data_IF_578120376024
#
_entry.id   IF_578120376024
#
_cell.length_a   1.000
_cell.length_b   1.000
_cell.length_c   1.000
_cell.angle_alpha   90.00
_cell.angle_beta   90.00
_cell.angle_gamma   90.00
#
_symmetry.space_group_name_H-M   'P 1'
#
loop_
_entity.id
_entity.type
_entity.pdbx_description
1 polymer ?
#
# COMPACT_ATOMS: atom_id res chain seq x y z
N UNK A 1 -22.23 19.28 61.76
CA UNK A 1 -23.23 19.21 60.47
C UNK A 1 -21.98 18.58 59.23
N UNK A 2 -22.98 17.71 58.42
CA UNK A 2 -22.03 16.87 57.28
C UNK A 2 -22.65 17.22 55.93
N UNK A 3 -21.80 18.07 55.40
CA UNK A 3 -21.97 18.60 53.80
C UNK A 3 -21.76 17.08 52.86
N UNK A 4 -23.26 16.67 52.83
CA UNK A 4 -23.31 16.16 51.58
C UNK A 4 -23.42 16.92 49.72
N UNK A 5 -22.63 16.23 49.25
CA UNK A 5 -21.89 16.84 47.89
C UNK A 5 -23.49 16.37 47.09
N UNK A 6 -23.85 17.30 46.80
CA UNK A 6 -25.19 17.08 45.07
C UNK A 6 -24.16 16.12 44.03
N UNK A 7 -24.65 15.05 43.66
CA UNK A 7 -23.71 14.72 41.99
C UNK A 7 -24.27 15.19 41.14
N UNK A 8 -23.14 16.11 40.66
CA UNK A 8 -23.52 16.80 39.01
C UNK A 8 -24.06 15.57 37.88
N UNK A 9 -25.38 16.16 37.63
CA UNK A 9 -25.83 15.68 36.34
C UNK A 9 -24.85 15.36 35.06
N UNK A 10 -24.47 14.61 34.92
CA UNK A 10 -23.92 15.02 32.91
C UNK A 10 -25.17 14.67 32.40
N UNK A 11 -25.31 15.88 31.26
CA UNK A 11 -26.33 16.07 30.90
C UNK A 11 -25.86 15.38 29.30
N UNK A 12 -26.39 14.13 29.05
CA UNK A 12 -25.87 13.42 27.79
C UNK A 12 -26.81 14.33 26.65
N UNK A 13 -26.25 15.36 25.99
CA UNK A 13 -27.10 15.86 24.94
C UNK A 13 -26.84 15.17 23.96
N UNK A 14 -28.26 15.02 23.54
CA UNK A 14 -28.62 14.53 21.88
C UNK A 14 -28.62 15.49 21.42
N UNK A 15 -27.60 15.60 20.46
CA UNK A 15 -27.35 16.60 19.17
C UNK A 15 -27.90 15.87 18.08
N UNK A 16 -29.03 15.87 17.70
CA UNK A 16 -29.28 15.51 16.50
C UNK A 16 -29.66 17.15 15.98
N UNK A 17 -28.93 17.45 15.24
CA UNK A 17 -28.78 18.32 13.79
C UNK A 17 -27.84 18.50 13.19
N UNK A 18 -27.36 17.90 12.17
CA UNK A 18 -26.44 18.42 10.97
C UNK A 18 -26.11 17.15 10.13
N UNK A 19 -27.23 16.92 9.43
CA UNK A 19 -26.49 16.24 7.87
C UNK A 19 -25.54 17.57 7.58
N UNK A 20 -24.97 16.76 6.44
CA UNK A 20 -23.89 16.75 5.50
C UNK A 20 -22.52 17.62 5.49
N UNK A 21 -22.21 18.39 6.63
CA UNK A 21 -20.90 19.12 6.81
C UNK A 21 -19.77 18.72 7.48
N UNK A 22 -20.38 17.56 8.60
CA UNK A 22 -19.35 17.03 9.67
C UNK A 22 -18.14 15.79 9.47
N UNK A 23 -18.30 15.57 8.47
CA UNK A 23 -17.44 14.12 8.59
C UNK A 23 -16.22 14.49 8.18
N UNK A 24 -15.13 15.74 8.17
CA UNK A 24 -13.79 16.11 7.95
C UNK A 24 -13.62 16.15 8.85
N UNK A 25 -13.95 16.40 10.05
CA UNK A 25 -13.46 16.97 11.58
C UNK A 25 -13.39 15.93 12.19
N UNK A 26 -14.21 14.34 12.36
CA UNK A 26 -14.56 13.86 13.37
C UNK A 26 -12.88 12.91 13.27
N UNK A 27 -12.83 12.51 11.97
CA UNK A 27 -11.15 11.64 12.17
C UNK A 27 -10.20 12.19 12.76
N UNK A 28 -9.44 13.61 12.21
CA UNK A 28 -8.91 13.99 12.89
C UNK A 28 -8.63 14.52 14.56
N UNK A 29 -9.81 14.60 15.12
CA UNK A 29 -9.90 15.36 16.29
C UNK A 29 -10.16 14.20 17.28
N UNK A 30 -10.51 12.74 16.63
CA UNK A 30 -10.68 11.47 17.77
C UNK A 30 -8.52 10.99 18.21
N UNK A 31 -8.02 12.16 17.48
CA UNK A 31 -6.29 11.51 18.04
C UNK A 31 -6.01 12.23 19.06
N UNK A 32 -6.57 13.51 19.27
CA UNK A 32 -6.08 14.35 20.04
C UNK A 32 -6.67 14.67 21.58
N UNK A 33 -7.75 14.10 22.06
CA UNK A 33 -7.93 14.24 23.40
C UNK A 33 -9.37 13.03 23.73
N UNK A 34 -9.22 12.18 23.26
CA UNK A 34 -9.30 10.86 24.25
C UNK A 34 -8.37 10.26 24.98
N UNK A 35 -8.60 9.79 26.18
CA UNK A 35 -7.64 8.54 27.18
C UNK A 35 -7.52 7.60 26.13
N UNK A 36 -6.61 7.10 26.12
CA UNK A 36 -6.38 5.51 25.77
C UNK A 36 -7.42 4.38 25.85
N UNK A 37 -7.96 4.76 27.35
CA UNK A 37 -8.70 3.37 27.71
C UNK A 37 -10.09 4.15 27.24
N UNK A 38 -10.60 4.50 26.26
CA UNK A 38 -12.21 5.05 25.76
C UNK A 38 -11.79 4.43 24.13
N UNK A 39 -10.79 4.11 23.53
CA UNK A 39 -10.50 4.15 22.24
C UNK A 39 -11.70 1.99 22.27
N UNK A 40 -11.00 1.34 23.12
CA UNK A 40 -10.90 -0.27 22.92
C UNK A 40 -12.39 -0.89 23.31
N UNK A 41 -13.17 -0.33 23.14
CA UNK A 41 -14.76 -0.92 23.29
C UNK A 41 -14.57 -1.94 22.12
N UNK A 42 -15.66 -2.94 21.88
CA UNK A 42 -15.91 -3.84 21.18
C UNK A 42 -16.70 -3.24 20.23
N UNK A 43 -17.52 -2.03 21.09
CA UNK A 43 -18.55 -1.24 20.20
C UNK A 43 -18.42 0.03 18.77
N UNK A 44 -16.93 0.38 19.52
CA UNK A 44 -16.08 1.63 18.77
C UNK A 44 -14.86 0.58 17.59
N UNK A 45 -14.73 -0.53 18.06
CA UNK A 45 -14.50 -1.35 16.89
C UNK A 45 -15.46 -1.65 15.67
N UNK A 46 -16.87 -2.25 15.96
CA UNK A 46 -17.50 -2.11 15.12
C UNK A 46 -18.21 -0.95 14.50
N UNK A 47 -17.94 0.24 14.68
CA UNK A 47 -18.37 1.44 14.76
C UNK A 47 -17.43 1.89 13.59
N UNK A 48 -16.24 1.98 14.18
CA UNK A 48 -15.13 2.15 12.81
C UNK A 48 -15.26 0.96 11.59
N UNK A 49 -15.57 -0.29 11.92
CA UNK A 49 -15.71 -1.07 10.98
C UNK A 49 -16.96 -1.17 10.12
N UNK A 50 -18.20 -0.58 10.53
CA UNK A 50 -19.66 -0.61 10.24
C UNK A 50 -19.70 0.94 9.10
N UNK A 51 -18.68 1.99 9.40
CA UNK A 51 -18.31 3.75 8.84
C UNK A 51 -17.38 2.95 7.93
N UNK A 52 -15.83 2.08 7.29
CA UNK A 52 -15.56 1.89 7.14
C UNK A 52 -15.93 0.70 5.79
N UNK A 53 -16.92 0.00 5.79
CA UNK A 53 -17.65 -0.87 5.72
C UNK A 53 -18.78 -0.17 4.47
N UNK A 54 -18.80 0.79 4.64
CA UNK A 54 -19.66 1.56 3.99
C UNK A 54 -19.92 2.96 3.13
N UNK A 55 -18.79 3.15 3.10
CA UNK A 55 -18.26 3.61 1.81
C UNK A 55 -18.79 3.06 0.70
N UNK A 56 -20.06 3.45 -0.19
CA UNK A 56 -19.96 3.63 -1.30
C UNK A 56 -19.48 4.72 -1.97
N UNK A 57 -17.93 4.08 -2.44
CA UNK A 57 -17.57 5.51 -2.97
C UNK A 57 -18.34 6.54 -4.20
N UNK A 58 -18.89 7.20 -3.98
CA UNK A 58 -19.63 8.06 -5.03
C UNK A 58 -19.33 7.88 -6.52
N UNK A 59 -17.68 7.84 -6.53
CA UNK A 59 -16.84 8.47 -7.96
C UNK A 59 -15.47 7.20 -7.66
N UNK A 60 -15.65 6.03 -7.97
CA UNK A 60 -14.69 5.35 -8.21
C UNK A 60 -15.28 3.71 -7.82
N UNK A 61 -13.63 2.70 -8.03
CA UNK A 61 -14.44 1.54 -7.63
C UNK A 61 -14.14 0.80 -6.11
N UNK A 62 -15.48 0.03 -5.76
CA UNK A 62 -15.44 -0.23 -4.33
C UNK A 62 -14.14 -1.07 -4.02
N UNK A 63 -14.40 -1.14 -2.82
CA UNK A 63 -12.89 -1.63 -1.61
C UNK A 63 -13.23 -3.40 -2.29
N UNK A 64 -14.08 -4.13 -2.66
CA UNK A 64 -14.52 -5.67 -3.01
C UNK A 64 -13.60 -5.53 -4.30
N UNK A 65 -13.90 -4.44 -5.18
CA UNK A 65 -13.71 -4.32 -6.63
C UNK A 65 -12.10 -4.40 -6.53
N UNK A 66 -11.82 -3.26 -5.76
CA UNK A 66 -10.42 -3.48 -5.44
C UNK A 66 -9.13 -4.87 -5.20
N UNK A 67 -9.99 -5.51 -4.37
CA UNK A 67 -9.50 -6.69 -3.47
C UNK A 67 -9.25 -7.59 -4.94
N UNK A 68 -10.63 -8.01 -5.52
CA UNK A 68 -10.43 -8.76 -6.95
C UNK A 68 -9.54 -8.53 -7.67
N UNK A 69 -8.98 -7.07 -8.46
CA UNK A 69 -7.92 -6.32 -9.31
C UNK A 69 -6.73 -7.02 -8.77
N UNK A 70 -6.71 -6.75 -7.48
CA UNK A 70 -5.66 -7.04 -6.70
C UNK A 70 -5.02 -8.28 -6.69
N UNK A 71 -6.15 -9.43 -6.17
CA UNK A 71 -5.97 -11.07 -6.53
C UNK A 71 -5.60 -11.25 -7.87
N UNK A 72 -6.50 -10.90 -8.36
CA UNK A 72 -6.36 -11.62 -10.51
C UNK A 72 -4.35 -10.72 -10.70
N UNK A 73 -4.19 -9.82 -10.10
CA UNK A 73 -2.76 -8.87 -10.96
C UNK A 73 -1.85 -9.85 -10.18
N UNK A 74 -1.77 -10.14 -8.90
CA UNK A 74 -1.02 -11.50 -7.95
C UNK A 74 -0.97 -12.62 -9.35
N UNK A 75 -2.40 -13.45 -9.33
CA UNK A 75 -1.97 -14.26 -10.38
C UNK A 75 -1.07 -14.40 -11.41
N UNK A 76 -2.08 -13.09 -12.24
CA UNK A 76 -0.99 -12.91 -13.65
C UNK A 76 0.56 -12.43 -13.67
N UNK A 77 1.18 -11.63 -13.03
CA UNK A 77 2.08 -11.11 -12.86
C UNK A 77 2.95 -12.01 -11.69
N UNK A 78 2.52 -12.91 -10.90
CA UNK A 78 3.82 -13.42 -10.24
C UNK A 78 2.97 -14.99 -9.98
N UNK A 79 2.30 -15.48 -10.77
CA UNK A 79 1.33 -16.25 -10.32
C UNK A 79 1.23 -16.77 -9.00
N UNK A 80 0.83 -16.05 -8.22
CA UNK A 80 0.53 -16.05 -6.75
C UNK A 80 -1.07 -15.88 -6.31
N UNK A 81 -1.67 -17.67 -5.32
CA UNK A 81 -2.86 -17.11 -5.39
C UNK A 81 -3.02 -17.05 -3.67
N UNK A 82 -3.23 -15.71 -3.50
CA UNK A 82 -3.66 -15.46 -1.80
C UNK A 82 -4.62 -16.07 -1.74
N UNK A 83 -4.22 -17.16 -0.63
CA UNK A 83 -5.45 -17.73 0.35
C UNK A 83 -5.30 -16.60 1.91
N UNK A 84 -5.86 -15.74 1.74
CA UNK A 84 -6.41 -14.90 3.36
C UNK A 84 -6.67 -15.33 4.21
N UNK A 85 -6.40 -17.09 4.25
CA UNK A 85 -6.82 -17.14 5.60
C UNK A 85 -5.73 -17.12 7.10
N UNK A 86 -4.57 -17.62 6.83
CA UNK A 86 -3.78 -17.10 7.83
C UNK A 86 -2.24 -15.94 7.71
N UNK A 87 -3.23 -14.68 6.89
CA UNK A 87 -2.42 -13.51 6.66
C UNK A 87 -3.97 -12.42 7.18
N UNK A 88 -3.23 -11.28 7.59
CA UNK A 88 -3.57 -10.11 8.21
C UNK A 88 -4.00 -8.93 6.85
N UNK A 89 -5.33 -8.40 6.66
CA UNK A 89 -4.99 -7.61 5.68
C UNK A 89 -5.59 -6.21 5.97
N UNK A 90 -4.85 -5.61 5.14
CA UNK A 90 -4.81 -4.27 5.21
C UNK A 90 -5.50 -3.56 4.30
N UNK A 91 -6.73 -3.26 4.46
CA UNK A 91 -6.99 -3.02 2.95
C UNK A 91 -8.06 -1.27 3.61
N UNK A 92 -7.09 -0.28 2.64
CA UNK A 92 -7.54 1.38 3.44
C UNK A 92 -7.83 2.26 2.16
N UNK A 93 -8.20 2.77 1.81
CA UNK A 93 -8.38 4.15 0.84
C UNK A 93 -7.05 5.24 1.10
N UNK A 94 -6.71 5.66 0.08
CA UNK A 94 -5.80 7.05 0.42
C UNK A 94 -6.43 7.90 -0.30
N UNK A 95 -6.46 9.03 0.30
CA UNK A 95 -7.57 10.18 -0.19
C UNK A 95 -6.89 11.17 -1.22
N UNK A 96 -7.21 11.90 -2.17
CA UNK A 96 -6.67 13.12 -2.35
C UNK A 96 -6.91 14.38 -1.80
N UNK A 97 -6.24 15.54 -1.37
CA UNK A 97 -6.72 16.80 -0.86
C UNK A 97 -7.77 17.38 -1.17
N UNK A 98 -8.37 17.12 -2.33
CA UNK A 98 -10.13 17.13 -1.75
C UNK A 98 -11.02 16.38 -1.27
N UNK A 99 -10.74 15.27 -0.29
CA UNK A 99 -11.13 14.26 0.11
C UNK A 99 -12.02 12.99 -0.63
N UNK A 100 -11.49 13.17 -1.64
CA UNK A 100 -12.19 11.91 -2.57
C UNK A 100 -10.77 10.71 -2.44
N UNK A 101 -11.44 9.44 -2.58
CA UNK A 101 -10.52 8.27 -2.65
C UNK A 101 -9.44 8.66 -4.21
N UNK A 102 -8.17 8.54 -4.05
CA UNK A 102 -7.07 8.31 -5.07
C UNK A 102 -7.12 6.74 -5.19
N UNK A 103 -6.86 6.46 -4.47
CA UNK A 103 -6.23 4.85 -4.76
C UNK A 103 -7.12 3.67 -3.57
N UNK A 104 -6.74 2.56 -3.16
CA UNK A 104 -6.82 1.86 -2.61
C UNK A 104 -5.68 0.87 -2.52
N UNK A 105 -4.97 0.81 -1.36
CA UNK A 105 -4.44 -0.42 -0.59
C UNK A 105 -4.62 -1.28 -0.26
N UNK A 106 -4.05 -2.35 -0.75
CA UNK A 106 -4.33 -3.84 -0.58
C UNK A 106 -3.59 -4.90 -0.37
N UNK A 107 -2.90 -5.34 1.09
CA UNK A 107 -2.23 -6.08 1.47
C UNK A 107 -2.80 -7.41 2.05
N UNK A 108 -1.96 -8.30 1.79
CA UNK A 108 -1.87 -9.59 2.61
C UNK A 108 -0.55 -9.53 3.03
N UNK A 109 -0.38 -10.14 4.43
CA UNK A 109 0.44 -10.07 5.69
C UNK A 109 0.67 -11.06 6.30
N UNK A 110 1.39 -11.51 6.89
CA UNK A 110 1.93 -12.68 8.02
C UNK A 110 2.35 -11.92 9.11
N UNK A 111 2.66 -10.19 9.46
CA UNK A 111 3.05 -9.40 10.07
C UNK A 111 2.01 -7.98 9.83
N UNK A 112 1.97 -7.39 10.44
CA UNK A 112 1.33 -5.68 10.58
C UNK A 112 2.83 -4.96 10.11
N UNK A 113 2.73 -4.22 9.56
CA UNK A 113 4.00 -3.47 9.39
C UNK A 113 4.48 -2.37 10.17
N UNK A 114 5.78 -2.88 10.54
CA UNK A 114 6.24 -1.59 11.78
C UNK A 114 6.47 -0.48 10.83
N UNK A 115 6.36 0.42 12.13
CA UNK A 115 6.18 2.33 11.57
C UNK A 115 7.40 2.63 10.81
N UNK A 116 8.32 1.55 10.78
CA UNK A 116 9.60 1.85 9.75
C UNK A 116 9.25 0.90 7.93
N UNK A 117 8.27 0.28 8.13
CA UNK A 117 8.11 -0.45 7.29
C UNK A 117 9.27 -1.62 7.07
N UNK A 118 10.01 -1.67 7.67
CA UNK A 118 10.97 -3.20 8.16
C UNK A 118 9.88 -4.96 7.57
N UNK A 119 10.21 -4.92 6.66
CA UNK A 119 9.86 -6.32 6.40
C UNK A 119 11.13 -7.13 7.05
N UNK A 120 10.41 -8.43 8.06
CA UNK A 120 11.54 -9.40 8.50
C UNK A 120 11.89 -10.55 7.58
N UNK A 121 12.85 -10.87 7.25
CA UNK A 121 13.55 -12.40 6.70
C UNK A 121 12.44 -13.10 6.23
N UNK A 122 11.34 -13.74 7.41
CA UNK A 122 10.86 -14.47 6.99
C UNK A 122 9.04 -13.82 6.48
N UNK A 123 8.70 -12.65 6.78
CA UNK A 123 7.73 -11.79 5.89
C UNK A 123 7.40 -12.27 4.86
N UNK A 124 5.95 -12.67 4.58
CA UNK A 124 5.60 -12.74 3.56
C UNK A 124 4.25 -11.73 3.02
N UNK A 125 4.69 -11.20 2.20
CA UNK A 125 3.70 -9.47 1.76
C UNK A 125 3.45 -10.03 0.06
N UNK A 126 2.01 -9.79 0.36
CA UNK A 126 0.95 -9.80 -1.12
C UNK A 126 0.42 -8.80 -1.28
N UNK A 127 0.94 -8.29 -2.42
CA UNK A 127 -0.37 -6.67 -2.74
C UNK A 127 -0.27 -5.56 -3.71
N UNK A 128 -0.53 -4.59 -2.87
CA UNK A 128 -0.29 -3.33 -3.70
C UNK A 128 -1.28 -2.23 -3.38
N UNK A 129 -1.65 -1.13 -4.29
CA UNK A 129 -2.44 -0.29 -4.48
C UNK A 129 -2.90 0.03 -6.27
N UNK A 130 -4.17 0.06 -5.77
CA UNK A 130 -4.99 0.32 -7.40
C UNK A 130 -5.74 1.77 -7.54
N UNK A 131 -5.46 2.61 -8.34
CA UNK A 131 -5.87 3.83 -8.75
C UNK A 131 -7.85 3.31 -9.11
N UNK A 132 -8.23 4.55 -8.49
CA UNK A 132 -9.93 3.93 -8.32
C UNK A 132 -10.51 4.63 -9.81
N UNK A 133 -9.87 5.68 -10.34
CA UNK A 133 -10.45 6.03 -11.67
C UNK A 133 -10.10 4.93 -12.51
N UNK A 134 -8.85 4.73 -12.94
CA UNK A 134 -8.66 3.95 -14.19
C UNK A 134 -8.32 2.71 -13.86
N UNK A 135 -8.80 1.76 -12.39
CA UNK A 135 -8.75 0.79 -11.90
C UNK A 135 -7.53 -0.02 -12.21
N UNK A 136 -6.31 0.81 -12.58
CA UNK A 136 -4.65 0.15 -12.39
C UNK A 136 -4.29 -0.19 -11.97
N UNK A 137 -3.22 -1.07 -11.79
CA UNK A 137 -2.18 -1.13 -10.32
C UNK A 137 -1.31 -0.04 -10.68
N UNK A 138 -0.45 0.60 -9.78
CA UNK A 138 0.32 1.74 -9.34
C UNK A 138 1.52 0.98 -8.64
N UNK A 139 0.99 0.03 -7.97
CA UNK A 139 1.89 -1.23 -7.15
C UNK A 139 1.22 -2.37 -6.93
N UNK A 140 2.63 -3.24 -6.95
CA UNK A 140 2.50 -4.86 -6.64
C UNK A 140 3.59 -5.33 -6.51
N UNK A 141 3.69 -6.03 -5.08
CA UNK A 141 4.25 -6.90 -4.50
C UNK A 141 3.69 -8.28 -4.23
N UNK A 142 4.43 -9.35 -4.43
CA UNK A 142 4.79 -10.69 -3.81
C UNK A 142 5.78 -10.91 -3.48
N UNK A 143 5.83 -10.84 -2.38
CA UNK A 143 7.43 -11.27 -1.35
C UNK A 143 6.58 -12.52 -0.56
N UNK A 144 7.18 -13.78 -0.96
CA UNK A 144 7.11 -15.40 -0.39
C UNK A 144 8.51 -15.98 -0.21
N UNK A 145 8.31 -15.76 0.83
CA UNK A 145 9.85 -17.06 1.00
C UNK A 145 10.69 -16.69 2.44
N UNK A 146 11.03 -17.95 2.45
CA UNK A 146 12.38 -18.19 3.89
C UNK A 146 13.19 -17.18 3.42
N UNK A 147 13.38 -16.19 3.85
CA UNK A 147 14.57 -15.23 3.16
C UNK A 147 15.81 -15.16 4.58
N UNK A 148 15.60 -16.36 5.12
CA UNK A 148 16.88 -17.02 6.03
C UNK A 148 18.04 -17.61 5.08
N UNK A 149 17.71 -17.87 3.84
CA UNK A 149 18.53 -18.36 3.03
C UNK A 149 19.58 -16.75 2.28
N UNK A 150 20.69 -17.45 2.26
CA UNK A 150 21.54 -16.30 1.34
C UNK A 150 21.17 -15.79 0.51
N UNK A 151 21.34 -14.56 0.04
CA UNK A 151 21.26 -14.14 -1.55
C UNK A 151 21.79 -14.83 -2.15
N UNK A 152 21.42 -14.55 -3.25
CA UNK A 152 22.27 -15.48 -4.68
C UNK A 152 23.61 -14.14 -5.03
N UNK A 153 24.33 -14.93 -5.38
CA UNK A 153 25.60 -13.52 -6.36
C UNK A 153 25.32 -13.61 -7.81
N UNK A 154 24.50 -12.38 -8.00
CA UNK A 154 23.80 -11.75 -9.24
C UNK A 154 24.45 -10.34 -9.76
N UNK A 155 24.92 -10.26 -10.78
CA UNK A 155 25.69 -9.73 -11.43
C UNK A 155 24.25 -8.34 -11.99
N UNK A 156 24.97 -6.81 -11.82
CA UNK A 156 23.62 -6.04 -12.59
C UNK A 156 23.16 -6.59 -13.56
N UNK A 157 23.94 -6.85 -14.72
CA UNK A 157 23.38 -7.31 -16.29
C UNK A 157 22.37 -8.32 -16.01
N UNK A 158 22.56 -9.15 -14.96
CA UNK A 158 21.47 -10.55 -14.69
C UNK A 158 20.06 -9.74 -14.60
N UNK A 159 20.56 -8.53 -12.88
CA UNK A 159 19.49 -8.22 -13.00
C UNK A 159 18.45 -7.51 -13.67
N UNK A 160 19.49 -7.01 -14.30
CA UNK A 160 18.75 -5.92 -15.72
C UNK A 160 17.92 -6.30 -17.06
N UNK A 161 18.70 -7.85 -17.18
CA UNK A 161 17.86 -8.95 -17.80
C UNK A 161 16.55 -9.27 -17.30
N UNK A 162 16.57 -9.79 -15.98
CA UNK A 162 15.28 -10.26 -15.43
C UNK A 162 14.33 -9.21 -15.04
N UNK A 163 14.52 -7.70 -14.81
CA UNK A 163 13.94 -6.99 -15.16
C UNK A 163 13.22 -6.37 -16.30
N UNK A 164 14.09 -6.46 -17.54
CA UNK A 164 13.77 -5.70 -18.72
C UNK A 164 12.65 -6.80 -19.07
N UNK A 165 12.93 -8.18 -19.10
CA UNK A 165 12.55 -9.09 -19.57
C UNK A 165 11.30 -9.62 -18.84
N UNK A 166 10.84 -8.92 -17.43
CA UNK A 166 9.43 -9.36 -16.75
C UNK A 166 8.62 -8.02 -16.99
N UNK A 167 9.32 -6.94 -17.43
CA UNK A 167 8.28 -5.87 -18.50
C UNK A 167 8.27 -5.86 -19.50
N UNK A 168 8.41 -6.39 -20.75
CA UNK A 168 8.33 -6.69 -22.13
C UNK A 168 7.13 -8.13 -21.93
N UNK A 169 7.67 -9.31 -21.24
CA UNK A 169 6.47 -10.38 -21.07
C UNK A 169 5.16 -9.77 -20.28
N UNK A 170 5.04 -9.19 -19.89
CA UNK A 170 4.23 -8.36 -19.08
C UNK A 170 3.46 -7.49 -19.82
N UNK A 171 4.13 -6.63 -20.72
CA UNK A 171 3.98 -5.04 -21.52
C UNK A 171 3.17 -4.20 -20.51
N UNK A 172 4.60 -4.43 -19.80
CA UNK A 172 3.83 -3.12 -18.90
C UNK A 172 4.68 -1.61 -18.87
N UNK A 173 4.77 -1.66 -20.42
CA UNK A 173 5.70 -0.35 -21.43
C UNK A 173 5.44 -0.33 -22.49
N UNK A 174 4.77 0.48 -22.83
CA UNK A 174 4.47 0.13 -24.64
C UNK A 174 5.23 0.48 -25.90
N UNK A 175 6.30 1.58 -25.21
CA UNK A 175 7.31 1.69 -26.20
C UNK A 175 8.86 1.14 -25.35
N UNK A 176 9.22 0.37 -25.70
CA UNK A 176 10.83 -0.17 -25.22
C UNK A 176 12.00 0.12 -25.87
N UNK A 177 11.93 0.73 -26.61
CA UNK A 177 13.15 2.18 -27.19
C UNK A 177 13.30 3.02 -26.29
N UNK A 178 12.72 3.20 -25.65
CA UNK A 178 13.49 4.56 -24.78
C UNK A 178 13.99 3.91 -23.17
N UNK A 179 13.74 3.03 -23.21
CA UNK A 179 13.74 2.55 -21.67
C UNK A 179 15.68 2.52 -21.26
N UNK A 180 15.35 3.58 -19.99
CA UNK A 180 17.11 3.69 -19.64
C UNK A 180 17.11 3.46 -18.26
N UNK A 181 17.81 2.53 -17.95
CA UNK A 181 18.35 2.65 -16.00
C UNK A 181 18.77 3.45 -15.99
N UNK A 182 17.85 4.27 -14.53
CA UNK A 182 18.38 5.62 -14.21
C UNK A 182 19.01 5.58 -12.41
N UNK A 183 18.90 3.89 -11.95
CA UNK A 183 19.32 3.85 -10.30
C UNK A 183 19.40 2.60 -10.28
N UNK A 184 19.87 2.18 -9.63
CA UNK A 184 19.96 0.99 -8.16
C UNK A 184 19.59 1.05 -6.78
N UNK A 185 18.61 0.85 -6.30
CA UNK A 185 18.70 -0.06 -4.80
C UNK A 185 19.02 -0.94 -4.32
N UNK A 186 19.66 -0.88 -3.08
CA UNK A 186 19.60 -1.94 -2.66
C UNK A 186 18.95 -2.09 -0.91
N UNK A 187 17.80 -3.13 -0.65
CA UNK A 187 17.19 -2.88 0.99
C UNK A 187 16.92 -4.25 0.87
N UNK A 188 15.99 -4.35 2.55
CA UNK A 188 15.98 -5.07 3.15
C UNK A 188 16.97 -5.88 4.09
N UNK A 189 16.83 -6.82 4.77
CA UNK A 189 18.01 -7.44 5.74
C UNK A 189 18.96 -7.61 5.18
N UNK A 190 20.36 -7.62 5.32
CA UNK A 190 21.62 -8.07 4.48
C UNK A 190 21.05 -8.16 2.55
N UNK A 191 20.50 -6.97 2.00
CA UNK A 191 20.40 -6.51 0.73
C UNK A 191 20.19 -7.56 -0.38
N UNK A 192 19.09 -8.17 0.16
CA UNK A 192 18.24 -9.34 -0.13
C UNK A 192 17.09 -8.76 -1.54
N UNK A 193 16.80 -7.59 -1.65
CA UNK A 193 15.97 -7.00 -2.80
C UNK A 193 16.89 -5.72 -3.08
N UNK A 194 17.17 -6.03 -4.66
CA UNK A 194 17.58 -5.20 -5.65
C UNK A 194 16.62 -4.25 -6.38
N UNK A 195 16.21 -2.93 -6.25
CA UNK A 195 14.98 -2.66 -7.04
C UNK A 195 16.13 -1.96 -7.97
N UNK A 196 15.60 -2.33 -9.38
CA UNK A 196 15.88 -1.01 -10.27
C UNK A 196 15.11 -0.26 -10.90
N UNK A 197 15.55 1.13 -11.08
CA UNK A 197 14.85 2.20 -11.90
C UNK A 197 14.84 2.67 -13.24
N UNK A 198 13.67 2.48 -14.24
CA UNK A 198 14.06 2.49 -15.89
C UNK A 198 12.94 3.87 -15.83
N UNK A 199 13.33 4.83 -16.64
CA UNK A 199 12.64 5.65 -17.24
C UNK A 199 13.11 5.29 -18.33
N UNK A 200 11.47 5.99 -18.96
CA UNK A 200 10.65 5.74 -20.57
C UNK A 200 9.96 7.17 -20.87
N UNK A 201 9.48 7.05 -22.26
CA UNK A 201 8.56 7.82 -22.82
C UNK A 201 9.58 8.79 -22.50
N UNK A 202 8.87 10.07 -23.66
CA UNK A 202 9.25 11.07 -24.37
C UNK A 202 9.54 12.01 -23.24
N UNK A 203 10.98 12.55 -23.14
CA UNK A 203 11.33 13.43 -22.55
C UNK A 203 12.14 12.42 -20.83
N UNK A 204 11.50 11.42 -20.97
CA UNK A 204 11.93 10.90 -19.89
C UNK A 204 11.34 11.05 -18.21
N UNK A 205 10.19 11.75 -18.56
CA UNK A 205 9.27 11.66 -17.29
C UNK A 205 8.98 10.54 -16.65
N UNK A 206 8.22 9.38 -17.04
CA UNK A 206 7.88 8.26 -16.60
C UNK A 206 8.72 7.10 -16.30
N UNK A 207 8.40 5.93 -14.86
CA UNK A 207 9.28 5.47 -14.77
C UNK A 207 8.73 4.00 -14.10
N UNK A 208 9.32 3.19 -14.43
CA UNK A 208 8.63 2.06 -13.08
C UNK A 208 9.87 1.52 -12.61
N UNK A 209 9.87 0.70 -11.35
CA UNK A 209 10.74 0.03 -10.22
C UNK A 209 10.31 -0.94 -10.36
N UNK A 210 11.50 -1.85 -10.63
CA UNK A 210 10.98 -3.18 -10.50
C UNK A 210 12.49 -4.41 -9.50
N UNK A 211 11.73 -4.67 -8.63
CA UNK A 211 11.79 -4.90 -7.34
C UNK A 211 12.89 -6.68 -7.76
N UNK A 212 13.67 -7.18 -7.59
CA UNK A 212 14.05 -8.57 -7.81
C UNK A 212 14.51 -8.81 -6.06
N UNK A 213 14.15 -10.05 -5.75
CA UNK A 213 14.24 -11.42 -5.39
C UNK A 213 15.92 -11.68 -5.21
N UNK A 214 16.54 -11.34 -4.07
CA UNK A 214 18.27 -12.06 -5.02
C UNK A 214 18.25 -13.62 -4.29
N UNK A 215 16.94 -14.04 -3.10
CA UNK A 215 17.26 -15.25 -2.42
C UNK A 215 16.80 -16.09 -4.06
N UNK A 216 15.48 -15.92 -4.47
CA UNK A 216 14.95 -16.61 -5.58
C UNK A 216 15.15 -16.27 -6.91
N UNK A 217 15.55 -15.18 -7.35
CA UNK A 217 16.78 -14.89 -8.76
C UNK A 217 15.26 -14.39 -9.28
N UNK A 218 13.73 -14.16 -8.44
CA UNK A 218 12.74 -13.38 -9.56
C UNK A 218 12.37 -11.73 -9.27
N UNK A 219 11.41 -11.67 -10.10
CA UNK A 219 10.97 -10.06 -9.80
C UNK A 219 9.78 -10.80 -8.55
N UNK A 220 10.11 -9.55 -7.59
CA UNK A 220 8.86 -9.56 -6.31
C UNK A 220 8.19 -8.43 -6.49
N UNK A 221 8.40 -7.39 -7.10
CA UNK A 221 7.74 -6.07 -6.89
C UNK A 221 8.24 -5.22 -8.17
N UNK A 222 6.60 -4.17 -8.86
CA UNK A 222 7.02 -3.51 -8.93
C UNK A 222 5.92 -2.41 -8.72
N UNK A 223 6.13 -0.99 -9.27
CA UNK A 223 5.57 0.16 -9.56
C UNK A 223 5.36 1.13 -10.35
N UNK A 224 4.47 1.93 -11.19
CA UNK A 224 4.91 3.13 -11.84
C UNK A 224 4.43 4.19 -11.16
N UNK A 225 5.26 5.35 -11.85
CA UNK A 225 5.18 6.49 -11.46
C UNK A 225 5.67 7.47 -12.51
N UNK A 226 5.62 9.07 -12.22
CA UNK A 226 5.33 9.80 -12.99
C UNK A 226 6.22 10.95 -11.93
N UNK A 227 7.33 11.53 -12.97
CA UNK A 227 8.43 12.66 -12.51
C UNK A 227 7.65 13.64 -11.75
N UNK A 228 8.09 13.69 -10.37
CA UNK A 228 7.63 15.18 -9.91
C UNK A 228 9.41 15.43 -9.81
N UNK A 229 9.99 16.14 -11.08
CA UNK A 229 11.15 16.93 -11.29
C UNK A 229 11.91 17.41 -10.10
N UNK A 230 11.32 18.23 -8.80
CA UNK A 230 11.74 18.24 -7.86
C UNK A 230 12.57 17.41 -6.88
N UNK A 231 12.49 16.05 -7.26
CA UNK A 231 12.36 15.28 -5.75
C UNK A 231 13.48 14.02 -6.10
N UNK A 232 14.02 13.92 -7.79
CA UNK A 232 14.67 12.58 -8.11
C UNK A 232 16.28 13.31 -8.42
N UNK A 233 17.29 12.69 -7.41
CA UNK A 233 18.63 13.09 -7.97
C UNK A 233 18.52 12.14 -9.00
N UNK A 234 19.29 12.39 -10.60
CA UNK A 234 19.74 11.53 -11.62
C UNK A 234 20.64 11.35 -11.43
N UNK A 235 21.06 9.93 -11.11
CA UNK A 235 22.65 9.36 -11.22
C UNK A 235 23.16 9.59 -12.61
N UNK A 236 23.89 10.56 -12.90
CA UNK A 236 24.53 10.64 -14.25
C UNK A 236 25.44 9.69 -14.54
#
# INVERSE_FOLDING_TARGET
MRTKKIPSLVLIGVLTLGVLVGAKVYAATINSQMSKDVLMTETNKQIVQQVLSKEEINDGISREKAVEIMKEALEKYFNEKVDGKNLSNDIRPVYEENGKVAEWIVYWRDEPLSENWELKDTSTLYGGSVDVKTEKITHIGALNGDRNRKAQKVTIKEIKELSVNFIKQNKLIGNMEDIKLIGEYKWGSNNKLTQLVFSYGKGMTDYIYITIDLVNKKVCDFSGGTLDPQNTKIIE
#
